data_IF_515170674722
#
_entry.id   IF_515170674722
#
_cell.length_a   1.000
_cell.length_b   1.000
_cell.length_c   1.000
_cell.angle_alpha   90.00
_cell.angle_beta   90.00
_cell.angle_gamma   90.00
#
_symmetry.space_group_name_H-M   'P 1'
#
loop_
_entity.id
_entity.type
_entity.pdbx_description
1 polymer ?
#
# COMPACT_ATOMS: atom_id res chain seq x y z
N UNK A 1 6.73 -1.56 -21.75
CA UNK A 1 6.70 -2.27 -20.29
C UNK A 1 6.95 -1.60 -19.39
N UNK A 2 6.44 -1.30 -18.39
CA UNK A 2 7.09 -0.21 -17.28
C UNK A 2 7.75 -1.29 -16.58
N UNK A 3 8.19 -1.24 -15.63
CA UNK A 3 9.02 -2.10 -14.64
C UNK A 3 8.10 -1.97 -13.39
N UNK A 4 7.62 -3.40 -12.69
CA UNK A 4 6.64 -3.24 -11.44
C UNK A 4 7.49 -2.60 -10.50
N UNK A 5 7.02 -1.72 -9.56
CA UNK A 5 7.50 -1.46 -8.32
C UNK A 5 6.92 -2.62 -7.48
N UNK A 6 7.52 -2.73 -6.44
CA UNK A 6 6.49 -4.03 -5.58
C UNK A 6 7.34 -3.54 -4.08
N UNK A 7 6.34 -3.01 -3.08
CA UNK A 7 6.61 -3.06 -1.73
C UNK A 7 5.62 -4.22 -1.06
N UNK A 8 6.63 -4.27 0.29
CA UNK A 8 5.87 -5.31 1.63
C UNK A 8 5.82 -3.94 2.59
N UNK A 9 4.46 -4.10 2.97
CA UNK A 9 4.28 -3.04 4.06
C UNK A 9 3.49 -4.51 5.47
N UNK A 10 4.46 -4.47 6.81
CA UNK A 10 3.86 -5.43 7.77
C UNK A 10 3.92 -4.62 8.80
N UNK A 11 4.03 -5.54 10.23
CA UNK A 11 3.64 -5.64 11.49
C UNK A 11 5.66 -5.26 11.49
N UNK A 12 6.39 -4.05 12.80
CA UNK A 12 7.50 -4.74 12.93
C UNK A 12 7.63 -5.55 13.98
N UNK A 13 6.60 -6.24 14.68
CA UNK A 13 7.15 -7.40 15.64
C UNK A 13 6.61 -8.56 15.76
N UNK A 14 6.25 -9.15 14.68
CA UNK A 14 5.45 -9.84 14.24
C UNK A 14 5.90 -10.27 12.62
N UNK A 15 6.06 -9.50 11.63
CA UNK A 15 5.92 -9.64 10.35
C UNK A 15 4.38 -9.83 9.89
N UNK A 16 3.72 -9.56 10.34
CA UNK A 16 2.19 -9.64 10.01
C UNK A 16 1.77 -8.76 9.77
N UNK A 17 0.03 -8.97 8.96
CA UNK A 17 -0.31 -7.97 8.90
C UNK A 17 -0.95 -7.37 9.42
N UNK A 18 -0.64 -5.79 9.41
CA UNK A 18 -1.71 -5.02 10.12
C UNK A 18 -2.86 -4.90 10.20
N UNK A 19 -3.71 -5.17 11.57
CA UNK A 19 -5.05 -5.78 11.39
C UNK A 19 -5.78 -4.62 11.31
N UNK A 20 -6.25 -4.40 9.92
CA UNK A 20 -7.12 -3.08 9.49
C UNK A 20 -8.39 -3.81 9.14
N UNK A 21 -9.56 -3.07 9.90
CA UNK A 21 -11.15 -3.69 9.90
C UNK A 21 -11.34 -3.57 8.47
N UNK A 22 -12.24 -4.18 7.73
CA UNK A 22 -12.26 -4.62 5.85
C UNK A 22 -13.11 -2.61 5.64
N UNK A 23 -13.91 -2.59 6.59
CA UNK A 23 -14.68 -1.17 6.56
C UNK A 23 -14.03 0.25 6.38
N UNK A 24 -12.53 -0.24 7.20
CA UNK A 24 -11.52 1.15 7.53
C UNK A 24 -10.83 0.88 6.27
N UNK A 25 -10.34 -0.06 5.46
CA UNK A 25 -9.45 -0.47 4.65
C UNK A 25 -9.34 1.55 3.08
N UNK A 26 -10.37 1.62 3.19
CA UNK A 26 -10.51 2.96 1.86
C UNK A 26 -10.21 3.99 2.58
N UNK A 27 -10.43 4.26 3.61
CA UNK A 27 -9.77 5.33 4.57
C UNK A 27 -8.29 5.27 5.25
N UNK A 28 -7.67 3.86 5.32
CA UNK A 28 -6.28 3.61 5.74
C UNK A 28 -5.64 3.73 4.36
N UNK A 29 -5.76 2.69 3.87
CA UNK A 29 -5.35 2.39 2.44
C UNK A 29 -5.26 3.54 1.42
N UNK A 30 -5.64 4.51 1.12
CA UNK A 30 -6.17 5.68 0.84
C UNK A 30 -5.02 6.65 1.27
N UNK A 31 -4.03 6.92 0.38
CA UNK A 31 -2.91 7.87 1.66
C UNK A 31 -3.35 9.72 1.50
N UNK A 32 -3.57 10.20 2.92
CA UNK A 32 -4.01 12.04 3.06
C UNK A 32 -3.31 12.39 2.09
N UNK A 33 -4.06 13.44 1.77
CA UNK A 33 -2.93 14.60 1.01
C UNK A 33 -2.31 13.99 -0.29
N UNK A 34 -3.01 13.06 -0.89
CA UNK A 34 -2.86 12.40 -2.20
C UNK A 34 -3.50 12.53 -3.31
N UNK A 35 -3.47 12.81 -4.45
CA UNK A 35 -4.79 12.63 -5.66
C UNK A 35 -4.83 11.42 -6.01
N UNK A 36 -5.06 10.48 -4.71
CA UNK A 36 -5.55 9.16 -5.49
C UNK A 36 -7.26 8.56 -4.79
N UNK A 37 -7.24 8.04 -6.19
CA UNK A 37 -9.23 7.56 -5.53
C UNK A 37 -9.04 5.75 -5.40
N UNK A 38 -9.86 5.49 -4.81
CA UNK A 38 -9.99 4.21 -4.77
C UNK A 38 -10.73 3.52 -5.91
N UNK A 39 -10.49 2.10 -6.38
CA UNK A 39 -11.35 2.07 -7.79
C UNK A 39 -11.72 0.89 -7.25
N UNK A 40 -12.51 -0.09 -8.12
CA UNK A 40 -13.21 -1.50 -8.28
C UNK A 40 -12.29 -2.48 -9.10
N UNK A 41 -11.91 -3.34 -8.53
CA UNK A 41 -11.09 -4.44 -9.69
C UNK A 41 -11.19 -5.68 -8.67
N UNK A 42 -10.92 -6.82 -9.73
CA UNK A 42 -10.92 -8.47 -9.67
C UNK A 42 -9.61 -8.62 -9.49
N UNK A 43 -9.23 -9.48 -7.61
CA UNK A 43 -8.59 -9.90 -7.00
C UNK A 43 -7.44 -9.74 -5.97
N UNK A 44 -7.36 -8.23 -5.88
CA UNK A 44 -7.29 -7.64 -4.65
C UNK A 44 -7.71 -6.95 -3.63
N UNK A 45 -7.21 -7.08 -2.40
CA UNK A 45 -8.26 -6.61 -1.52
C UNK A 45 -8.38 -4.93 -1.39
N UNK A 46 -7.53 -4.13 -2.05
CA UNK A 46 -7.76 -3.17 -2.34
C UNK A 46 -7.07 -2.07 -3.29
N UNK A 47 -7.33 -1.54 -4.08
CA UNK A 47 -6.83 -0.26 -5.04
C UNK A 47 -7.18 0.63 -5.21
N UNK A 48 -6.13 1.07 -5.46
CA UNK A 48 -5.92 2.76 -5.95
C UNK A 48 -5.43 3.32 -7.07
N UNK A 49 -6.04 4.22 -7.76
CA UNK A 49 -5.73 5.13 -9.08
C UNK A 49 -4.95 6.55 -8.92
N UNK A 50 -3.65 6.66 -8.89
CA UNK A 50 -2.75 8.10 -8.49
C UNK A 50 -2.49 8.30 -10.03
N UNK A 51 -3.28 9.39 -10.35
CA UNK A 51 -2.72 9.69 -12.05
C UNK A 51 -3.07 8.45 -12.47
N UNK A 52 -2.04 8.48 -13.93
CA UNK A 52 -1.74 7.04 -14.88
C UNK A 52 -1.62 5.94 -14.15
N UNK A 53 -1.07 5.77 -12.74
CA UNK A 53 -0.52 4.22 -11.95
C UNK A 53 -1.87 3.70 -11.35
N UNK A 54 -2.22 2.75 -11.04
CA UNK A 54 -3.05 1.35 -10.56
C UNK A 54 -1.91 1.06 -9.51
N UNK A 55 -2.01 1.15 -8.53
CA UNK A 55 -1.58 0.82 -6.94
C UNK A 55 -2.97 -0.30 -6.64
N UNK A 56 -1.89 -1.25 -6.08
CA UNK A 56 -3.15 -2.50 -5.76
C UNK A 56 -2.80 -2.57 -4.10
N UNK A 57 -2.81 -3.59 -3.18
CA UNK A 57 -3.10 -3.69 -2.34
C UNK A 57 -3.13 -5.12 -1.94
N UNK A 58 -2.63 -6.19 -1.88
CA UNK A 58 -3.23 -7.45 -1.83
C UNK A 58 -2.69 -8.04 -0.30
N UNK A 59 -3.61 -8.45 0.65
CA UNK A 59 -3.11 -9.16 1.58
C UNK A 59 -1.98 -10.52 1.43
N UNK A 60 -0.90 -10.97 1.99
CA UNK A 60 -0.18 -12.09 1.66
C UNK A 60 0.73 -12.39 3.08
N UNK A 61 0.15 -13.29 3.21
CA UNK A 61 0.65 -14.35 4.77
C UNK A 61 1.98 -13.19 6.09
N UNK A 62 2.89 -12.90 4.95
CA UNK A 62 4.15 -11.78 5.27
C UNK A 62 3.84 -10.31 5.77
N UNK A 63 2.74 -9.74 5.36
CA UNK A 63 2.41 -8.12 5.09
C UNK A 63 1.10 -8.11 3.74
N UNK A 64 0.92 -6.68 3.90
CA UNK A 64 0.65 -5.76 2.75
C UNK A 64 1.41 -6.09 1.44
N UNK A 65 0.92 -6.77 0.75
CA UNK A 65 2.00 -6.46 -0.84
C UNK A 65 1.44 -5.18 -1.57
N UNK A 66 1.99 -4.55 -2.34
CA UNK A 66 1.85 -3.41 -2.41
C UNK A 66 2.48 -2.87 -4.40
N UNK A 67 1.92 -3.27 -5.49
CA UNK A 67 2.37 -3.10 -6.36
C UNK A 67 2.09 -1.92 -6.92
N UNK A 68 2.78 -1.08 -8.42
CA UNK A 68 2.30 -0.30 -8.93
C UNK A 68 2.55 -0.54 -10.42
N UNK A 69 1.38 -0.24 -10.50
CA UNK A 69 1.41 -0.67 -11.87
C UNK A 69 1.10 0.93 -12.67
N UNK A 70 1.63 0.81 -13.98
CA UNK A 70 2.33 2.16 -14.79
C UNK A 70 3.21 3.26 -14.52
N UNK A 71 3.16 4.43 -15.04
CA UNK A 71 4.38 5.28 -15.42
C UNK A 71 4.28 6.18 -13.89
N UNK A 72 5.13 5.81 -12.56
CA UNK A 72 5.04 6.06 -11.77
C UNK A 72 6.84 6.07 -11.23
N UNK A 73 7.96 7.58 -10.38
CA UNK A 73 8.65 6.69 -10.54
C UNK A 73 8.89 6.93 -9.01
N UNK A 74 9.92 5.97 -8.79
CA UNK A 74 10.06 4.86 -7.80
C UNK A 74 10.32 6.15 -6.51
N UNK A 75 10.83 7.31 -6.48
CA UNK A 75 10.97 8.14 -5.39
C UNK A 75 9.91 8.50 -4.90
N UNK A 76 8.62 8.88 -5.58
CA UNK A 76 7.41 8.83 -5.55
C UNK A 76 6.41 7.58 -4.94
N UNK A 77 6.76 6.36 -5.59
CA UNK A 77 6.01 5.17 -4.93
C UNK A 77 6.97 4.94 -3.34
N UNK A 78 7.99 5.57 -3.31
CA UNK A 78 8.36 4.98 -2.23
C UNK A 78 7.58 6.05 -1.08
N UNK A 79 7.29 7.54 -1.30
CA UNK A 79 6.63 8.18 -0.28
C UNK A 79 5.33 7.84 -0.02
N UNK A 80 4.55 7.53 -1.55
CA UNK A 80 3.20 7.10 -1.15
C UNK A 80 3.41 5.78 -0.05
N UNK A 81 4.30 4.20 -0.42
CA UNK A 81 4.19 3.54 0.91
C UNK A 81 4.81 4.22 2.11
N UNK A 82 5.68 5.22 2.42
CA UNK A 82 5.84 5.81 3.56
C UNK A 82 4.32 6.44 4.12
N UNK A 83 3.52 7.25 3.26
CA UNK A 83 2.53 7.45 4.02
C UNK A 83 1.46 6.48 4.14
N UNK A 84 0.98 5.84 3.79
CA UNK A 84 0.56 4.12 3.52
C UNK A 84 0.76 3.96 4.98
N UNK A 85 2.11 3.59 5.10
CA UNK A 85 2.59 3.05 6.62
C UNK A 85 2.48 3.66 7.52
N UNK A 86 2.34 4.93 7.64
CA UNK A 86 2.41 5.71 8.52
C UNK A 86 0.74 6.42 9.21
N UNK A 87 -0.23 5.57 7.98
CA UNK A 87 -1.43 5.68 8.28
C UNK A 87 -2.03 4.68 9.16
N UNK A 88 -1.53 3.52 8.72
CA UNK A 88 -1.80 2.02 9.38
C UNK A 88 -0.93 2.25 10.98
N UNK A 89 -0.21 2.78 10.83
CA UNK A 89 0.72 3.13 12.37
C UNK A 89 -0.65 3.50 13.04
N UNK A 90 -1.25 5.12 12.48
CA UNK A 90 -1.79 5.68 13.24
C UNK A 90 -3.45 5.08 13.63
N UNK A 91 -3.77 4.28 13.06
CA UNK A 91 -5.14 3.73 12.77
C UNK A 91 -5.00 2.11 13.75
N UNK A 92 -3.91 1.45 13.55
CA UNK A 92 -3.52 0.31 14.35
C UNK A 92 -3.16 0.02 15.76
N UNK A 93 -2.17 1.45 15.87
CA UNK A 93 -1.16 1.43 16.70
C UNK A 93 -0.04 0.87 17.06
N UNK A 94 0.00 0.01 16.21
CA UNK A 94 0.98 -0.72 15.78
C UNK A 94 2.75 -0.46 15.01
N UNK A 95 3.53 -0.69 15.62
CA UNK A 95 5.23 -0.18 15.01
C UNK A 95 5.03 -0.87 13.10
N UNK A 96 5.05 -0.07 12.47
CA UNK A 96 4.80 -0.45 10.34
C UNK A 96 6.12 -0.63 10.43
N UNK A 97 6.50 -1.56 9.35
CA UNK A 97 8.05 -1.69 8.59
C UNK A 97 6.80 -1.69 7.28
N UNK A 98 8.32 -1.22 6.13
CA UNK A 98 8.17 -1.02 4.74
C UNK A 98 9.18 -1.81 4.06
N UNK A 99 9.26 -2.53 3.08
CA UNK A 99 10.27 -3.06 2.47
C UNK A 99 9.81 -3.01 0.74
N UNK A 100 10.96 -3.07 0.15
CA UNK A 100 10.67 -2.78 -0.99
C UNK A 100 11.27 -4.07 -1.73
N UNK A 101 10.57 -5.22 -2.21
CA UNK A 101 10.53 -6.65 -2.72
C UNK A 101 10.88 -6.75 -4.27
N UNK A 102 10.84 -5.71 -5.15
CA UNK A 102 11.20 -5.60 -6.43
C UNK A 102 11.53 -4.44 -7.34
N UNK A 103 12.25 -4.79 -8.32
CA UNK A 103 12.80 -3.28 -8.84
C UNK A 103 13.32 -3.15 -10.50
#
# INVERSE_FOLDING_TARGET
>A
MYDVIEFLIRTRGGHEWPAIHRGRMPHVLTPAGWDCVGVSGCGCDYRLRCGDTEVSFSGEPVGWEVSFEGPMPKDVATRLVIAVAAQIEQETNQSIEWIQIDS
#
